data_IF_401193717641
#
_entry.id   IF_401193717641
#
_cell.length_a   1.000
_cell.length_b   1.000
_cell.length_c   1.000
_cell.angle_alpha   90.00
_cell.angle_beta   90.00
_cell.angle_gamma   90.00
#
_symmetry.space_group_name_H-M   'P 1'
#
loop_
_entity.id
_entity.type
_entity.pdbx_description
1 polymer ?
#
# COMPACT_ATOMS: atom_id res chain seq x y z
N UNK A 1 -19.45 -6.15 -1.79
CA UNK A 1 -20.20 -4.77 -3.24
C UNK A 1 -19.31 -5.10 -4.31
N UNK A 2 -20.17 -4.97 -4.89
CA UNK A 2 -19.28 -4.97 -6.69
C UNK A 2 -19.19 -3.62 -7.07
N UNK A 3 -18.30 -3.40 -7.34
CA UNK A 3 -18.03 -2.26 -8.42
C UNK A 3 -17.45 -2.05 -9.55
N UNK A 4 -18.79 -2.32 -10.51
CA UNK A 4 -18.60 -2.44 -11.89
C UNK A 4 -17.98 -1.38 -12.50
N UNK A 5 -17.94 -0.53 -12.24
CA UNK A 5 -16.84 0.89 -12.69
C UNK A 5 -15.18 -0.16 -12.81
N UNK A 6 -14.72 -0.63 -11.40
CA UNK A 6 -13.38 -1.02 -11.92
C UNK A 6 -13.49 -1.89 -13.04
N UNK A 7 -14.52 -2.62 -13.40
CA UNK A 7 -14.51 -3.96 -14.68
C UNK A 7 -13.76 -3.74 -15.92
N UNK A 8 -12.46 -3.95 -16.19
CA UNK A 8 -11.90 -3.93 -17.29
C UNK A 8 -10.62 -2.29 -17.44
N UNK A 9 -10.71 -2.20 -16.05
CA UNK A 9 -9.81 -1.24 -15.40
C UNK A 9 -8.34 -1.64 -15.33
N UNK A 10 -7.46 -1.25 -15.53
CA UNK A 10 -5.67 -1.74 -15.32
C UNK A 10 -5.26 -0.96 -13.84
N UNK A 11 -4.75 -1.94 -13.08
CA UNK A 11 -4.44 -2.07 -12.05
C UNK A 11 -3.00 -2.03 -11.75
N UNK A 12 -1.78 -1.37 -11.17
CA UNK A 12 -0.81 -2.28 -10.14
C UNK A 12 -0.56 -2.00 -8.94
N UNK A 13 -0.06 -3.37 -8.47
CA UNK A 13 -0.21 -3.26 -7.16
C UNK A 13 1.52 -3.22 -6.24
N UNK A 14 1.67 -2.74 -6.09
CA UNK A 14 3.21 -3.29 -5.19
C UNK A 14 3.09 -3.70 -3.92
N UNK A 15 4.17 -4.79 -4.09
CA UNK A 15 4.16 -5.40 -2.63
C UNK A 15 3.00 -6.53 -2.98
N UNK A 16 2.59 -6.74 -3.94
CA UNK A 16 1.66 -7.91 -4.54
C UNK A 16 1.79 -9.09 -3.55
N UNK A 17 3.09 -10.10 -3.76
CA UNK A 17 3.58 -11.04 -3.71
C UNK A 17 3.12 -11.17 -2.23
N UNK A 18 2.44 -10.88 -1.28
CA UNK A 18 2.26 -11.09 0.00
C UNK A 18 1.45 -10.30 0.72
N UNK A 19 0.24 -10.91 2.03
CA UNK A 19 -0.51 -9.80 2.74
C UNK A 19 -1.47 -9.00 2.25
N UNK A 20 -1.13 -7.54 2.63
CA UNK A 20 -2.39 -6.72 2.24
C UNK A 20 -2.25 -6.69 0.83
N UNK A 21 -1.04 -6.67 -0.21
CA UNK A 21 -1.22 -6.30 -1.02
C UNK A 21 -1.18 -7.71 -2.06
N UNK A 22 -1.32 -8.78 -1.84
CA UNK A 22 -2.02 -10.03 -2.54
C UNK A 22 -3.52 -9.94 -2.21
N UNK A 23 -3.98 -9.61 -1.08
CA UNK A 23 -5.34 -9.64 -1.09
C UNK A 23 -6.07 -8.01 -1.96
N UNK A 24 -5.35 -6.94 -1.58
CA UNK A 24 -5.99 -6.37 -2.75
C UNK A 24 -5.93 -6.93 -4.35
N UNK A 25 -4.49 -7.18 -4.52
CA UNK A 25 -4.59 -7.76 -6.13
C UNK A 25 -5.84 -8.76 -6.24
N UNK A 26 -5.80 -9.97 -5.70
CA UNK A 26 -6.98 -10.92 -5.35
C UNK A 26 -8.51 -9.92 -5.60
N UNK A 27 -8.64 -9.06 -4.60
CA UNK A 27 -9.85 -8.31 -4.65
C UNK A 27 -10.20 -7.36 -5.97
N UNK A 28 -9.16 -6.57 -6.19
CA UNK A 28 -9.24 -6.22 -7.72
C UNK A 28 -9.76 -6.71 -8.89
N UNK A 29 -8.96 -7.84 -8.78
CA UNK A 29 -9.15 -9.00 -10.10
C UNK A 29 -10.43 -9.84 -10.22
N UNK A 30 -11.31 -9.90 -8.95
CA UNK A 30 -12.86 -10.43 -8.37
C UNK A 30 -13.91 -9.36 -8.86
N UNK A 31 -13.41 -7.80 -8.86
CA UNK A 31 -14.29 -6.84 -9.26
C UNK A 31 -14.17 -6.39 -10.93
N UNK A 32 -13.36 -7.55 -11.62
CA UNK A 32 -12.89 -7.58 -12.89
C UNK A 32 -11.76 -6.33 -13.60
N UNK A 33 -10.67 -6.20 -12.61
CA UNK A 33 -9.47 -5.45 -13.01
C UNK A 33 -8.61 -6.46 -13.72
N UNK A 34 -7.66 -5.68 -14.05
CA UNK A 34 -6.43 -6.11 -14.87
C UNK A 34 -5.57 -5.89 -14.18
N UNK A 35 -4.45 -6.85 -13.57
CA UNK A 35 -3.77 -6.40 -12.27
C UNK A 35 -2.62 -6.80 -12.59
N UNK A 36 -1.76 -5.81 -12.43
CA UNK A 36 0.06 -6.22 -12.91
C UNK A 36 0.71 -6.21 -10.88
N UNK A 37 0.91 -7.54 -10.60
CA UNK A 37 1.19 -8.41 -9.59
C UNK A 37 2.64 -7.76 -9.10
N UNK A 38 2.92 -6.65 -8.77
CA UNK A 38 4.82 -6.05 -8.74
C UNK A 38 5.08 -6.59 -7.35
N UNK A 39 6.13 -6.90 -7.35
CA UNK A 39 7.14 -7.33 -5.78
C UNK A 39 8.73 -7.38 -6.07
N UNK A 40 9.25 -7.31 -4.93
CA UNK A 40 10.48 -7.53 -4.99
C UNK A 40 11.18 -9.17 -4.66
N UNK A 41 10.38 -10.03 -4.24
CA UNK A 41 10.07 -11.29 -4.86
C UNK A 41 9.00 -11.75 -6.24
N UNK A 42 10.01 -12.00 -7.03
CA UNK A 42 9.44 -12.61 -8.26
C UNK A 42 8.81 -13.50 -8.52
N UNK A 43 9.35 -15.03 -7.73
CA UNK A 43 8.63 -15.70 -7.51
C UNK A 43 6.92 -15.55 -6.84
N UNK A 44 7.10 -14.93 -5.72
CA UNK A 44 5.70 -14.55 -4.72
C UNK A 44 4.92 -13.85 -6.35
N UNK A 45 5.28 -12.75 -6.93
CA UNK A 45 4.66 -11.68 -7.65
C UNK A 45 4.32 -13.24 -8.81
N UNK A 46 4.80 -13.90 -9.53
CA UNK A 46 4.73 -14.96 -10.30
C UNK A 46 3.46 -16.01 -9.48
N UNK A 47 3.55 -16.67 -8.64
CA UNK A 47 2.68 -17.29 -7.95
C UNK A 47 1.44 -16.18 -7.74
N UNK A 48 1.15 -15.04 -7.41
CA UNK A 48 0.06 -14.45 -6.97
C UNK A 48 -0.82 -13.99 -8.46
N UNK A 49 -0.10 -13.80 -9.04
CA UNK A 49 -0.94 -13.63 -10.95
C UNK A 49 -0.88 -14.72 -11.40
N UNK A 50 -0.55 -15.85 -11.33
CA UNK A 50 -1.05 -17.32 -11.48
C UNK A 50 -2.75 -17.58 -10.73
N UNK A 51 -2.72 -17.53 -9.40
CA UNK A 51 -3.42 -18.24 -8.54
C UNK A 51 -4.69 -16.96 -8.65
N UNK A 52 -4.55 -15.67 -9.65
CA UNK A 52 -5.15 -14.48 -9.86
C UNK A 52 -5.88 -15.06 -11.14
N UNK A 53 -5.07 -15.54 -12.09
CA UNK A 53 -5.43 -16.35 -13.57
C UNK A 53 -5.67 -14.69 -14.47
N UNK A 54 -6.60 -15.33 -15.61
CA UNK A 54 -6.76 -14.43 -16.69
C UNK A 54 -7.02 -12.60 -16.02
N UNK A 55 -6.49 -12.14 -16.68
CA UNK A 55 -6.20 -10.48 -16.58
C UNK A 55 -5.60 -10.36 -15.28
N UNK A 56 -4.26 -11.11 -14.88
CA UNK A 56 -3.08 -10.54 -13.90
C UNK A 56 -1.52 -11.12 -14.78
N UNK A 57 -1.10 -10.26 -14.50
CA UNK A 57 0.64 -10.28 -15.14
C UNK A 57 1.36 -10.35 -13.81
N UNK A 58 2.60 -10.48 -14.03
CA UNK A 58 3.60 -10.65 -12.45
C UNK A 58 4.67 -9.24 -12.99
N UNK A 59 5.60 -9.03 -11.97
CA UNK A 59 6.29 -7.87 -12.67
C UNK A 59 7.50 -7.71 -11.01
N UNK A 60 8.79 -8.16 -11.36
CA UNK A 60 9.78 -8.54 -10.44
C UNK A 60 10.56 -6.98 -10.07
N UNK A 61 10.22 -6.27 -9.11
CA UNK A 61 10.56 -5.03 -8.51
C UNK A 61 11.10 -4.44 -7.27
N UNK A 62 12.24 -4.07 -7.42
CA UNK A 62 12.64 -3.00 -6.27
C UNK A 62 12.43 -1.74 -6.44
N UNK A 63 11.26 -1.40 -5.45
CA UNK A 63 10.31 -0.13 -5.69
C UNK A 63 11.75 1.22 -5.31
N UNK A 64 12.63 0.63 -4.74
CA UNK A 64 13.76 1.75 -4.06
C UNK A 64 14.49 1.88 -5.34
N UNK A 65 14.42 1.30 -6.95
CA UNK A 65 15.14 1.72 -7.79
C UNK A 65 14.08 2.19 -9.07
N UNK A 66 14.40 3.69 -9.38
CA UNK A 66 13.80 4.23 -10.29
C UNK A 66 13.81 3.75 -11.73
N UNK A 67 14.57 2.88 -11.96
CA UNK A 67 14.48 2.37 -13.64
C UNK A 67 13.51 0.62 -13.60
N UNK A 68 14.00 0.08 -12.44
CA UNK A 68 12.93 -0.75 -11.90
C UNK A 68 11.22 -0.53 -12.23
N UNK A 69 10.91 0.62 -11.41
CA UNK A 69 9.78 1.16 -11.99
C UNK A 69 9.30 1.69 -13.01
N UNK A 70 10.39 2.44 -13.74
CA UNK A 70 9.80 3.01 -15.25
C UNK A 70 9.48 1.65 -15.97
N UNK A 71 10.18 0.97 -15.65
CA UNK A 71 10.20 -0.57 -16.37
C UNK A 71 8.64 -1.58 -16.14
N UNK A 72 8.92 -1.71 -14.90
CA UNK A 72 7.26 -1.84 -14.23
C UNK A 72 6.16 -1.24 -14.65
N UNK A 73 6.10 0.07 -14.94
CA UNK A 73 5.22 0.57 -15.25
C UNK A 73 4.54 0.88 -16.94
N UNK A 74 6.08 0.30 -18.06
CA UNK A 74 5.81 0.42 -19.17
C UNK A 74 5.73 -0.96 -19.44
N UNK A 75 5.74 -2.08 -18.43
CA UNK A 75 5.08 -3.31 -18.69
C UNK A 75 3.98 -3.75 -18.34
N UNK A 76 2.99 -2.74 -17.68
CA UNK A 76 1.90 -2.79 -17.16
C UNK A 76 1.56 -2.07 -18.43
N UNK A 77 1.83 -1.07 -19.08
CA UNK A 77 1.49 -0.22 -20.43
C UNK A 77 1.32 -1.74 -22.00
N UNK A 78 2.49 -2.31 -21.90
CA UNK A 78 2.30 -3.04 -22.57
C UNK A 78 1.79 -4.62 -22.66
N UNK A 79 1.46 -5.08 -20.89
CA UNK A 79 0.01 -5.75 -20.97
C UNK A 79 -1.08 -5.74 -21.09
N UNK A 80 -1.61 -4.29 -20.55
CA UNK A 80 -3.08 -4.09 -20.21
C UNK A 80 -2.98 -2.69 -21.05
N UNK A 81 -2.02 -1.87 -21.86
CA UNK A 81 -2.56 -0.80 -23.06
C UNK A 81 -2.98 0.67 -21.82
N UNK A 82 -2.39 0.74 -20.61
CA UNK A 82 -2.44 1.80 -19.68
C UNK A 82 -2.48 1.55 -18.00
N UNK A 83 -2.32 2.51 -17.33
CA UNK A 83 -2.61 2.15 -15.98
C UNK A 83 -4.05 3.06 -15.96
N UNK A 84 -5.20 2.97 -14.88
CA UNK A 84 -6.10 3.49 -14.15
C UNK A 84 -5.63 3.58 -12.77
N UNK A 85 -5.35 2.47 -11.81
CA UNK A 85 -5.17 2.66 -10.50
C UNK A 85 -4.02 2.14 -10.38
N UNK A 86 -3.01 3.01 -9.18
CA UNK A 86 -2.33 2.41 -8.58
C UNK A 86 -2.37 2.08 -7.04
N UNK A 87 -2.02 0.89 -6.41
CA UNK A 87 -1.93 0.64 -4.71
C UNK A 87 -0.42 0.46 -4.77
N UNK A 88 0.29 1.54 -4.10
CA UNK A 88 1.92 2.03 -3.60
C UNK A 88 1.56 1.09 -2.02
N UNK A 89 1.81 -0.11 -2.06
CA UNK A 89 2.09 -0.72 -0.93
C UNK A 89 3.05 -1.12 -0.57
N UNK A 90 4.02 -1.80 -1.36
CA UNK A 90 5.28 -1.80 -1.49
C UNK A 90 6.00 -1.48 0.17
N UNK A 91 6.81 -1.74 1.01
CA UNK A 91 6.84 -1.65 2.27
C UNK A 91 7.55 -1.88 3.20
N UNK A 92 8.71 -1.81 4.05
CA UNK A 92 9.43 -2.64 5.08
C UNK A 92 9.27 -2.19 6.24
N UNK A 93 9.48 -3.10 7.42
CA UNK A 93 9.29 -2.37 9.01
C UNK A 93 10.43 -2.62 9.33
N UNK A 94 10.55 -1.48 10.33
CA UNK A 94 12.09 -1.66 10.95
C UNK A 94 11.63 -0.99 12.66
N UNK A 95 12.08 -1.86 13.65
CA UNK A 95 12.32 -1.21 14.90
C UNK A 95 13.58 -1.31 15.77
N UNK A 96 13.56 0.07 16.09
CA UNK A 96 14.91 0.15 16.99
C UNK A 96 14.91 1.74 17.47
N UNK A 97 15.16 1.79 18.48
CA UNK A 97 15.00 3.02 19.07
C UNK A 97 15.55 4.82 18.04
N UNK A 98 15.54 5.45 18.37
CA UNK A 98 15.99 6.61 17.49
C UNK A 98 17.10 6.28 17.50
N UNK A 99 17.54 6.71 18.71
CA UNK A 99 19.05 6.68 18.42
C UNK A 99 20.22 5.41 18.43
N UNK A 100 19.56 4.26 18.23
CA UNK A 100 20.34 3.08 17.91
C UNK A 100 19.39 2.48 16.16
N UNK A 101 18.83 3.63 15.82
CA UNK A 101 18.72 3.36 14.34
C UNK A 101 19.75 3.80 13.56
N UNK A 102 20.62 2.93 12.66
CA UNK A 102 21.61 3.30 11.76
C UNK A 102 21.17 4.19 10.71
N UNK A 103 22.50 4.92 10.17
CA UNK A 103 22.34 6.02 9.01
C UNK A 103 21.25 4.91 7.88
N UNK A 104 22.25 3.80 7.58
CA UNK A 104 21.82 2.88 6.62
C UNK A 104 20.28 1.80 6.75
N UNK A 105 20.07 1.99 8.22
CA UNK A 105 18.74 1.19 7.77
C UNK A 105 17.88 2.30 7.96
N UNK A 106 17.96 3.50 8.58
CA UNK A 106 17.12 4.84 7.97
C UNK A 106 16.63 5.22 6.50
N UNK A 107 18.15 5.05 5.99
CA UNK A 107 18.09 5.23 4.33
C UNK A 107 17.57 4.04 3.44
N UNK A 108 17.54 2.54 3.82
CA UNK A 108 16.96 2.26 3.88
C UNK A 108 15.29 2.27 3.78
N UNK A 109 14.77 2.16 4.96
CA UNK A 109 13.30 2.58 5.57
C UNK A 109 12.86 3.53 4.33
N UNK A 110 13.42 4.92 4.26
CA UNK A 110 12.98 5.85 3.30
C UNK A 110 12.83 5.64 2.20
N UNK A 111 14.36 4.51 1.45
CA UNK A 111 14.07 4.35 0.08
C UNK A 111 12.88 3.64 -0.47
N UNK A 112 12.39 2.68 0.34
CA UNK A 112 11.69 1.66 0.07
C UNK A 112 10.05 2.74 0.32
N UNK A 113 9.73 2.66 1.69
CA UNK A 113 8.50 3.18 1.99
C UNK A 113 7.76 4.51 1.18
N UNK A 114 9.06 5.51 1.63
CA UNK A 114 8.43 7.00 1.09
C UNK A 114 8.76 7.16 -0.42
N UNK A 115 10.01 7.09 -0.44
CA UNK A 115 10.37 7.39 -2.21
C UNK A 115 10.18 6.42 -3.02
N UNK A 116 9.78 4.95 -2.77
CA UNK A 116 9.62 4.17 -3.59
C UNK A 116 7.77 4.38 -3.54
N UNK A 117 6.98 4.62 -2.97
CA UNK A 117 5.70 5.60 -2.98
C UNK A 117 5.73 6.86 -4.05
N UNK A 118 6.44 7.76 -3.93
CA UNK A 118 6.64 8.69 -4.72
C UNK A 118 6.89 8.30 -5.97
N UNK A 119 8.14 7.77 -6.30
CA UNK A 119 8.64 7.29 -7.63
C UNK A 119 7.55 6.59 -8.27
N UNK A 120 6.31 5.66 -7.89
CA UNK A 120 6.01 4.84 -8.28
C UNK A 120 4.43 5.72 -9.03
N UNK A 121 4.26 6.89 -8.01
CA UNK A 121 3.50 7.93 -7.95
C UNK A 121 4.03 8.68 -9.32
N UNK A 122 4.86 9.22 -9.53
CA UNK A 122 5.79 10.57 -10.07
C UNK A 122 5.45 9.25 -11.49
N UNK A 123 5.63 8.42 -12.33
CA UNK A 123 5.87 7.42 -13.07
C UNK A 123 4.60 6.90 -13.70
N UNK A 124 4.00 6.24 -12.54
CA UNK A 124 2.11 6.26 -12.75
C UNK A 124 1.32 6.94 -13.28
N UNK A 125 1.40 8.60 -12.95
CA UNK A 125 0.77 9.23 -13.13
C UNK A 125 0.66 9.72 -14.24
N UNK A 126 1.71 10.13 -15.00
CA UNK A 126 1.49 10.40 -16.06
C UNK A 126 0.92 9.64 -17.89
N UNK A 127 1.28 8.18 -17.28
CA UNK A 127 0.45 6.99 -18.14
C UNK A 127 -1.38 7.17 -17.66
N UNK A 128 -1.95 7.34 -16.17
CA UNK A 128 -3.12 7.66 -15.92
C UNK A 128 -3.38 8.71 -16.62
N UNK A 129 -2.77 10.19 -16.66
CA UNK A 129 -3.10 10.96 -17.47
C UNK A 129 -3.69 11.01 -18.95
N UNK A 130 -2.50 10.27 -19.75
CA UNK A 130 -2.94 9.65 -21.38
C UNK A 130 -3.74 9.03 -21.46
N UNK A 131 -4.32 7.77 -20.13
CA UNK A 131 -5.08 6.89 -20.31
C UNK A 131 -6.80 7.39 -20.09
N UNK A 132 -6.43 8.49 -19.06
CA UNK A 132 -7.46 8.70 -18.66
C UNK A 132 -8.04 9.85 -18.82
N UNK A 133 -8.17 9.96 -20.56
CA UNK A 133 -8.96 11.44 -21.53
C UNK A 133 -10.64 11.43 -20.83
N UNK A 134 -10.87 11.05 -19.68
CA UNK A 134 -12.52 11.11 -19.39
C UNK A 134 -12.24 10.60 -17.92
N UNK A 135 -11.73 9.56 -17.56
CA UNK A 135 -12.24 8.96 -16.55
C UNK A 135 -11.17 9.30 -15.80
N UNK A 136 -10.28 9.61 -15.30
CA UNK A 136 -9.42 10.04 -14.06
C UNK A 136 -9.07 8.84 -13.77
N UNK A 137 -7.95 8.61 -12.61
CA UNK A 137 -7.47 7.87 -12.18
C UNK A 137 -7.87 7.58 -10.44
N UNK A 138 -7.07 6.76 -9.68
CA UNK A 138 -7.15 6.85 -8.51
C UNK A 138 -6.26 5.73 -7.89
N UNK A 139 -5.30 6.41 -6.36
CA UNK A 139 -4.23 5.92 -5.88
C UNK A 139 -4.69 5.58 -4.21
N UNK A 140 -3.83 4.60 -3.97
CA UNK A 140 -4.06 4.43 -2.77
C UNK A 140 -2.90 4.24 -2.13
N UNK A 141 -2.25 4.56 -1.80
CA UNK A 141 -0.93 5.11 -0.66
C UNK A 141 -1.03 4.10 0.72
N UNK A 142 -0.44 2.93 1.12
CA UNK A 142 -0.72 2.10 2.20
C UNK A 142 0.32 2.58 3.34
N UNK A 143 0.03 3.74 4.13
CA UNK A 143 0.80 4.20 5.38
C UNK A 143 0.64 3.17 6.91
N UNK A 144 0.45 3.18 7.51
CA UNK A 144 0.29 2.84 8.81
C UNK A 144 -0.53 3.65 10.09
N UNK A 145 -0.92 3.40 11.10
CA UNK A 145 -1.15 4.48 12.28
C UNK A 145 -0.12 4.93 12.93
N UNK A 146 1.37 4.16 12.69
CA UNK A 146 2.51 4.61 13.32
C UNK A 146 2.93 6.23 12.64
N UNK A 147 2.46 6.32 11.12
CA UNK A 147 2.64 7.57 10.63
C UNK A 147 1.96 8.63 11.13
N UNK A 148 0.68 8.46 12.20
CA UNK A 148 -0.45 9.49 12.54
C UNK A 148 -0.01 9.52 14.13
N UNK A 149 0.28 8.57 14.82
CA UNK A 149 0.46 8.64 15.94
C UNK A 149 2.03 8.02 16.35
N UNK A 150 2.93 8.24 17.34
CA UNK A 150 4.04 8.33 17.97
C UNK A 150 4.24 6.87 18.70
N UNK A 151 4.81 5.73 17.63
CA UNK A 151 4.81 4.25 18.51
C UNK A 151 6.54 4.56 18.69
N UNK A 152 7.05 4.20 20.58
CA UNK A 152 8.10 3.88 21.02
C UNK A 152 8.89 2.88 19.42
N UNK A 153 10.12 3.04 19.21
CA UNK A 153 11.03 2.07 18.64
C UNK A 153 10.67 1.90 17.18
N UNK A 154 9.83 2.93 16.59
CA UNK A 154 9.27 2.64 14.77
C UNK A 154 9.73 4.36 14.37
N UNK A 155 10.89 4.61 14.58
CA UNK A 155 11.41 6.44 14.30
C UNK A 155 11.73 5.87 12.75
N UNK A 156 12.21 5.26 11.83
CA UNK A 156 12.16 5.57 10.33
C UNK A 156 11.08 4.94 9.77
N UNK A 157 10.40 4.06 10.34
CA UNK A 157 9.13 3.69 10.03
C UNK A 157 7.94 4.66 9.93
N UNK A 158 8.04 4.84 10.97
CA UNK A 158 6.77 5.96 11.24
C UNK A 158 7.20 7.11 10.32
N UNK A 159 8.47 7.88 10.62
CA UNK A 159 8.54 8.93 9.68
C UNK A 159 8.24 9.10 8.33
N UNK A 160 8.61 7.79 7.84
CA UNK A 160 8.27 7.35 6.52
C UNK A 160 6.61 7.15 6.26
N UNK A 161 6.10 6.39 7.01
CA UNK A 161 4.70 6.54 7.00
C UNK A 161 3.91 7.57 7.34
N UNK A 162 4.61 9.28 8.05
CA UNK A 162 3.49 10.34 8.08
C UNK A 162 4.34 10.93 6.52
N UNK A 163 5.76 10.85 5.73
CA UNK A 163 5.44 11.03 4.60
C UNK A 163 4.39 10.45 3.71
N UNK A 164 3.90 9.53 3.51
CA UNK A 164 3.20 8.98 2.79
C UNK A 164 1.76 9.63 3.27
N UNK A 165 1.67 9.74 3.94
CA UNK A 165 -0.06 10.47 4.19
C UNK A 165 0.15 11.91 3.76
N UNK A 166 1.34 12.52 3.67
CA UNK A 166 1.62 14.10 3.11
C UNK A 166 1.59 13.97 1.59
N UNK A 167 2.05 12.89 1.48
CA UNK A 167 2.52 12.32 -0.53
C UNK A 167 0.92 12.16 -0.96
N UNK A 168 0.27 11.68 -0.23
CA UNK A 168 -1.43 11.43 -0.68
C UNK A 168 -1.96 12.64 -1.23
N UNK A 169 -2.01 13.51 -0.25
CA UNK A 169 -2.45 15.14 -0.15
C UNK A 169 -1.78 15.96 -1.20
N UNK A 170 -0.60 15.85 -1.25
CA UNK A 170 0.01 16.58 -2.30
C UNK A 170 -0.12 16.17 -3.60
N UNK A 171 0.01 14.85 -3.55
CA UNK A 171 -0.61 14.10 -5.08
C UNK A 171 -2.11 14.97 -5.34
N UNK A 172 -3.08 14.38 -4.35
CA UNK A 172 -4.43 14.80 -4.70
C UNK A 172 -4.53 15.92 -5.16
N UNK A 173 -3.85 17.10 -4.19
CA UNK A 173 -4.16 18.44 -4.98
C UNK A 173 -3.16 18.98 -6.10
N UNK A 174 -2.29 18.23 -6.37
CA UNK A 174 -1.59 18.75 -7.95
C UNK A 174 -2.21 17.89 -9.14
N UNK A 175 -3.20 16.90 -8.96
CA UNK A 175 -3.51 16.41 -9.98
C UNK A 175 -5.21 16.37 -10.13
N UNK A 176 -5.48 17.19 -9.56
CA UNK A 176 -7.25 16.96 -9.31
C UNK A 176 -7.64 17.75 -10.92
N UNK A 177 -7.02 18.39 -11.53
CA UNK A 177 -7.43 18.95 -12.63
C UNK A 177 -7.24 17.89 -14.05
N UNK A 178 -6.49 16.77 -13.40
CA UNK A 178 -6.69 15.18 -14.64
C UNK A 178 -7.60 14.61 -14.03
N UNK A 179 -8.07 14.54 -13.01
CA UNK A 179 -9.25 13.72 -12.92
C UNK A 179 -8.78 12.64 -11.93
N UNK A 180 -6.96 12.85 -11.28
CA UNK A 180 -6.57 12.02 -10.09
C UNK A 180 -6.78 12.30 -8.90
N UNK A 181 -7.62 11.08 -8.46
CA UNK A 181 -7.29 10.85 -6.78
C UNK A 181 -6.71 10.27 -6.13
N UNK A 182 -6.20 11.16 -5.15
CA UNK A 182 -5.16 10.08 -4.41
C UNK A 182 -5.54 10.23 -2.88
N UNK A 183 -5.65 8.59 -2.49
CA UNK A 183 -5.71 8.97 -0.71
C UNK A 183 -4.98 7.42 0.36
N UNK A 184 -5.11 8.01 1.49
CA UNK A 184 -4.00 6.86 1.87
C UNK A 184 -4.68 6.19 3.44
N UNK A 185 -4.20 4.84 3.25
CA UNK A 185 -5.07 3.82 4.04
C UNK A 185 -4.22 3.72 4.97
N UNK A 186 -4.44 3.70 6.60
CA UNK A 186 -3.41 3.52 7.50
C UNK A 186 -4.14 1.94 8.53
N UNK A 187 -4.03 1.03 8.33
CA UNK A 187 -3.69 0.37 8.71
C UNK A 187 -3.03 0.11 10.57
N UNK A 188 -3.82 -0.87 11.59
CA UNK A 188 -3.19 -0.93 12.66
C UNK A 188 -2.42 -1.99 12.27
N UNK A 189 -2.95 -3.20 13.04
CA UNK A 189 -2.32 -4.46 13.30
C UNK A 189 -3.11 -5.67 12.07
N UNK A 190 -2.48 -5.87 11.41
CA UNK A 190 -3.16 -6.74 9.93
C UNK A 190 -2.26 -8.18 10.20
N UNK A 191 -2.76 -9.66 9.92
CA UNK A 191 -2.18 -10.56 10.27
C UNK A 191 -1.33 -11.10 8.96
N UNK A 192 -0.01 -10.11 8.42
CA UNK A 192 0.68 -10.36 7.34
C UNK A 192 1.74 -10.66 8.05
N UNK A 193 2.61 -11.21 6.83
CA UNK A 193 4.30 -11.52 7.26
C UNK A 193 4.40 -10.50 7.20
N UNK A 194 4.69 -9.28 7.60
CA UNK A 194 5.33 -8.11 8.10
C UNK A 194 5.15 -7.96 9.62
N UNK A 195 3.42 -8.03 9.66
CA UNK A 195 3.10 -7.93 11.41
C UNK A 195 3.27 -9.10 12.38
N UNK A 196 3.55 -10.47 11.65
CA UNK A 196 4.53 -11.32 12.28
C UNK A 196 5.67 -10.98 12.58
N UNK A 197 6.87 -10.40 11.66
CA UNK A 197 7.94 -10.23 12.07
C UNK A 197 8.00 -9.18 12.78
N UNK A 198 7.12 -8.32 13.16
CA UNK A 198 6.79 -6.68 14.08
C UNK A 198 6.82 -8.02 15.46
N UNK A 199 5.36 -8.51 15.63
CA UNK A 199 5.50 -9.12 17.03
C UNK A 199 6.56 -10.04 17.46
N UNK A 200 7.56 -10.75 16.68
CA UNK A 200 8.19 -11.27 17.39
C UNK A 200 9.24 -10.08 18.02
N UNK A 201 9.76 -8.85 17.31
CA UNK A 201 10.48 -7.77 18.05
C UNK A 201 10.05 -7.31 19.30
N UNK A 202 8.40 -6.95 19.06
CA UNK A 202 7.47 -6.50 20.39
C UNK A 202 7.84 -7.75 21.62
N UNK A 203 7.74 -9.01 21.35
CA UNK A 203 7.57 -9.98 22.17
C UNK A 203 8.95 -9.87 22.69
N UNK A 204 10.26 -9.86 22.19
CA UNK A 204 11.69 -9.31 22.67
C UNK A 204 11.36 -8.63 23.58
N UNK A 205 10.47 -7.30 23.51
CA UNK A 205 10.97 -6.02 24.16
C UNK A 205 9.64 -6.18 25.68
N UNK A 206 8.48 -6.96 25.38
CA UNK A 206 7.25 -6.89 25.68
C UNK A 206 7.32 -8.56 26.78
N UNK A 207 8.47 -9.16 26.20
CA UNK A 207 8.10 -10.80 27.16
C UNK A 207 7.38 -11.42 26.16
N UNK A 208 7.15 -13.02 26.33
CA UNK A 208 6.74 -13.97 25.31
C UNK A 208 5.18 -13.92 25.48
N UNK A 209 4.38 -13.35 24.55
CA UNK A 209 2.86 -13.61 23.89
C UNK A 209 2.50 -11.76 24.25
N UNK A 210 3.58 -10.93 24.98
CA UNK A 210 3.53 -9.44 25.10
C UNK A 210 2.69 -9.31 23.84
N UNK A 211 3.14 -9.29 22.74
CA UNK A 211 2.28 -8.49 21.68
C UNK A 211 0.92 -8.53 20.71
N UNK A 212 0.86 -10.45 21.74
CA UNK A 212 -0.73 -10.26 21.27
C UNK A 212 -1.29 -9.73 22.62
N UNK A 213 -1.36 -9.96 23.32
CA UNK A 213 -2.14 -9.27 24.30
C UNK A 213 -1.98 -7.87 24.40
N UNK A 214 -0.58 -6.77 24.22
CA UNK A 214 -1.27 -5.52 23.34
C UNK A 214 -2.07 -5.40 22.63
N UNK A 215 -2.40 -6.15 21.03
CA UNK A 215 -2.97 -5.68 20.02
C UNK A 215 -4.16 -6.61 20.65
N UNK A 216 -4.84 -7.34 21.44
CA UNK A 216 -5.92 -7.64 22.02
C UNK A 216 -6.81 -6.34 23.23
N UNK A 217 -6.23 -6.01 23.52
CA UNK A 217 -6.26 -5.30 24.24
C UNK A 217 -6.54 -3.36 23.69
N UNK A 218 -5.54 -2.98 22.30
CA UNK A 218 -5.33 -1.77 21.18
C UNK A 218 -6.77 -1.91 20.75
N UNK A 219 -6.42 -3.28 19.87
CA UNK A 219 -7.56 -3.42 18.43
C UNK A 219 -8.44 -4.68 18.79
N UNK A 220 -8.50 -5.17 20.02
CA UNK A 220 -9.32 -6.56 20.07
C UNK A 220 -8.96 -7.85 18.68
N UNK A 221 -8.31 -7.61 18.06
CA UNK A 221 -7.78 -9.01 17.25
C UNK A 221 -7.00 -8.48 15.74
N UNK A 222 -6.12 -9.10 15.59
CA UNK A 222 -5.85 -8.80 14.04
C UNK A 222 -6.75 -8.55 13.14
N UNK A 223 -6.56 -7.87 12.37
CA UNK A 223 -7.90 -7.31 11.16
C UNK A 223 -7.26 -8.36 9.96
N UNK A 224 -8.05 -8.93 9.17
CA UNK A 224 -7.59 -9.76 8.24
C UNK A 224 -6.78 -9.28 6.77
N UNK A 225 -6.33 -9.48 6.15
CA UNK A 225 -5.70 -8.74 4.74
C UNK A 225 -6.79 -8.22 4.06
N UNK A 226 -7.74 -9.25 3.94
CA UNK A 226 -9.07 -8.77 2.64
C UNK A 226 -10.18 -7.41 3.53
N UNK A 227 -9.75 -7.32 4.65
CA UNK A 227 -10.62 -6.64 5.19
C UNK A 227 -10.11 -4.92 5.00
N UNK A 228 -8.31 -4.84 4.82
CA UNK A 228 -8.02 -3.73 3.85
C UNK A 228 -8.07 -3.53 2.41
N UNK A 229 -8.79 -4.77 1.70
CA UNK A 229 -8.59 -4.52 0.71
C UNK A 229 -9.80 -4.28 0.44
N UNK A 230 -11.01 -4.65 0.80
CA UNK A 230 -12.20 -3.75 0.91
C UNK A 230 -12.50 -2.42 0.83
N UNK A 231 -11.79 -1.72 1.95
CA UNK A 231 -11.40 -0.14 2.01
C UNK A 231 -10.78 -0.12 0.91
N UNK A 232 -9.36 -0.81 0.36
CA UNK A 232 -8.44 -0.02 -1.01
C UNK A 232 -9.37 0.08 -2.21
N UNK A 233 -9.95 -1.12 -2.76
CA UNK A 233 -10.64 -0.91 -3.75
C UNK A 233 -12.53 -0.08 -3.92
N UNK A 234 -12.70 0.43 -2.57
CA UNK A 234 -13.76 1.13 -2.54
C UNK A 234 -12.82 2.28 -2.42
N UNK A 235 -11.86 2.95 -1.91
CA UNK A 235 -10.48 4.21 -2.42
C UNK A 235 -10.80 4.22 -4.14
N UNK A 236 -10.80 3.10 -4.43
CA UNK A 236 -10.36 3.04 -6.00
C UNK A 236 -11.45 3.31 -6.91
N UNK A 237 -12.98 2.96 -6.60
CA UNK A 237 -13.43 2.89 -6.97
C UNK A 237 -14.17 4.45 -7.23
N UNK A 238 -15.27 4.13 -8.23
CA UNK A 238 -16.37 5.28 -8.23
C UNK A 238 -17.22 5.93 -7.26
N UNK A 239 -17.26 4.74 -6.26
CA UNK A 239 -17.97 5.18 -4.71
C UNK A 239 -17.32 6.46 -3.97
N UNK A 240 -16.25 5.98 -3.92
CA UNK A 240 -15.41 7.16 -3.59
C UNK A 240 -14.51 8.55 -4.49
N UNK A 241 -16.02 8.53 -5.50
CA UNK A 241 -15.43 9.90 -5.96
C UNK A 241 -15.54 11.15 -5.89
N UNK A 242 -15.80 11.72 -4.35
CA UNK A 242 -15.61 13.60 -3.65
C UNK A 242 -14.25 12.65 -2.72
N UNK A 243 -13.78 11.37 -2.36
CA UNK A 243 -12.63 11.62 -1.51
C UNK A 243 -11.62 11.57 -2.23
N UNK A 244 -11.01 12.29 -1.97
CA UNK A 244 -9.01 12.27 -2.26
C UNK A 244 -8.60 13.89 -1.06
N UNK A 245 -7.35 12.96 -0.93
CA UNK A 245 -6.22 13.95 0.11
C UNK A 245 -6.90 13.21 1.43
N UNK A 246 -7.06 12.19 1.44
CA UNK A 246 -8.10 11.59 2.87
C UNK A 246 -6.93 10.55 3.72
N UNK A 247 -6.67 10.61 4.85
CA UNK A 247 -6.64 9.36 5.17
C UNK A 247 -7.69 8.63 6.11
N UNK A 248 -7.71 7.55 5.68
CA UNK A 248 -8.36 6.77 6.12
C UNK A 248 -7.86 5.68 6.75
N UNK A 249 -8.44 5.60 8.22
CA UNK A 249 -8.16 4.85 9.49
C UNK A 249 -8.97 3.04 9.24
N UNK A 250 -8.32 2.35 9.67
CA UNK A 250 -8.63 1.03 9.19
C UNK A 250 -7.65 0.45 10.67
N UNK A 251 -8.39 0.55 11.94
CA UNK A 251 -7.66 0.20 13.54
C UNK A 251 -8.33 0.01 14.25
N UNK A 252 -9.65 -0.78 13.81
CA UNK A 252 -10.41 -1.36 15.17
C UNK A 252 -10.69 -0.59 16.31
N UNK A 253 -10.47 0.67 16.02
CA UNK A 253 -10.95 1.64 17.27
C UNK A 253 -9.73 1.94 18.06
N UNK A 254 -8.46 1.81 17.78
CA UNK A 254 -7.39 1.83 18.66
C UNK A 254 -7.36 2.86 18.72
N UNK A 255 -7.01 4.11 18.11
CA UNK A 255 -6.70 5.67 17.78
C UNK A 255 -7.51 6.24 18.61
N UNK A 256 -9.09 5.49 18.70
CA UNK A 256 -10.33 6.33 19.45
C UNK A 256 -9.96 5.48 20.53
N UNK A 257 -9.28 4.93 21.21
CA UNK A 257 -9.28 3.96 22.70
C UNK A 257 -8.14 4.27 23.24
N UNK A 258 -7.10 5.26 23.11
CA UNK A 258 -6.18 5.25 23.69
C UNK A 258 -5.76 5.83 25.20
N UNK A 259 -7.11 5.98 26.05
CA UNK A 259 -7.48 6.73 27.12
C UNK A 259 -7.90 5.73 28.01
#
# INVERSE_FOLDING_TARGET
MNHPDLAGKVAIVTGAGAGIGLAVARRLADEGCHVLCADIDGDAADAAATKIGCGAAACRVDVSDEQQIIAMVDACVAAFGGVDKLVANAGVVHLASLIDTTVEDFDRVIAINLRGAWLCTKHAAPRMIERXXXXGGAIVNLSSLAGQVAVGGTGAYGMSKAGIIQLSRITAAELRSSGIRSNTLLPAFVDTPMQQTAMAMFDGALGAGGARSMIARLQGRMAAPEEMAGIVVFLLSDDASMITGTTQIADGGTIAALW
#
